data_IF_889177259558
#
_entry.id   IF_889177259558
#
_cell.length_a   1.000
_cell.length_b   1.000
_cell.length_c   1.000
_cell.angle_alpha   90.00
_cell.angle_beta   90.00
_cell.angle_gamma   90.00
#
_symmetry.space_group_name_H-M   'P 1'
#
loop_
_entity.id
_entity.type
_entity.pdbx_description
1 polymer ?
#
# COMPACT_ATOMS: atom_id res chain seq x y z
N UNK A 1 -17.54 1.61 8.10
CA UNK A 1 -18.74 2.48 6.45
C UNK A 1 -18.81 1.71 5.17
N UNK A 2 -17.53 1.80 4.64
CA UNK A 2 -17.70 1.25 3.18
C UNK A 2 -17.49 -0.13 3.15
N UNK A 3 -16.88 -0.85 4.34
CA UNK A 3 -17.24 -2.24 4.61
C UNK A 3 -18.58 -2.94 4.77
N UNK A 4 -19.31 -2.22 5.65
CA UNK A 4 -20.87 -2.00 5.86
C UNK A 4 -21.79 -1.95 4.70
N UNK A 5 -21.64 -1.16 3.49
CA UNK A 5 -22.25 -0.45 2.38
C UNK A 5 -21.93 -1.54 1.10
N UNK A 6 -21.11 -2.56 1.48
CA UNK A 6 -20.73 -3.42 0.52
C UNK A 6 -21.25 -5.09 1.13
N UNK A 7 -21.62 -5.25 2.55
CA UNK A 7 -21.84 -6.23 2.58
C UNK A 7 -20.31 -7.04 2.81
N UNK A 8 -19.15 -6.10 3.10
CA UNK A 8 -18.15 -6.87 3.30
C UNK A 8 -17.28 -7.32 4.59
N UNK A 9 -16.36 -7.90 4.45
CA UNK A 9 -15.44 -7.99 5.80
C UNK A 9 -14.26 -6.55 5.45
N UNK A 10 -14.46 -6.43 6.80
CA UNK A 10 -12.96 -5.64 7.04
C UNK A 10 -11.45 -6.72 7.06
N UNK A 11 -10.54 -6.29 6.82
CA UNK A 11 -9.39 -6.97 6.73
C UNK A 11 -7.84 -6.21 7.25
N UNK A 12 -7.75 -6.61 8.49
CA UNK A 12 -6.14 -5.82 8.97
C UNK A 12 -5.52 -6.20 8.14
N UNK A 13 -4.51 -5.18 7.37
CA UNK A 13 -3.20 -5.41 6.75
C UNK A 13 -2.26 -6.11 7.95
N UNK A 14 -2.46 -5.46 9.26
CA UNK A 14 -1.38 -6.06 9.91
C UNK A 14 -2.36 -7.31 10.89
N UNK A 15 -2.20 -8.45 10.50
CA UNK A 15 -2.97 -9.40 11.12
C UNK A 15 -2.41 -9.03 12.46
N UNK A 16 -3.09 -9.65 14.09
CA UNK A 16 -2.99 -9.55 15.40
C UNK A 16 -2.16 -9.76 15.83
N UNK A 17 -2.01 -11.52 14.68
CA UNK A 17 -0.36 -12.16 15.27
C UNK A 17 1.36 -10.89 14.98
N UNK A 18 1.01 -10.42 13.91
CA UNK A 18 2.30 -9.06 13.79
C UNK A 18 1.89 -7.90 15.15
N UNK A 19 1.16 -8.02 15.89
CA UNK A 19 0.75 -6.44 16.83
C UNK A 19 1.81 -6.59 17.51
N UNK A 20 2.03 -7.45 18.31
CA UNK A 20 3.12 -7.82 19.48
C UNK A 20 4.67 -6.87 18.56
N UNK A 21 5.35 -8.02 17.58
CA UNK A 21 6.39 -7.64 17.03
C UNK A 21 6.05 -6.01 16.32
N UNK A 22 5.15 -5.73 15.85
CA UNK A 22 4.89 -4.56 15.26
C UNK A 22 5.54 -3.28 15.88
N UNK A 23 5.34 -3.12 17.42
CA UNK A 23 5.75 -1.95 18.15
C UNK A 23 7.48 -1.74 18.35
N UNK A 24 7.87 -3.06 18.32
CA UNK A 24 9.36 -3.31 18.36
C UNK A 24 9.84 -2.86 17.11
N UNK A 25 9.06 -3.36 15.73
CA UNK A 25 9.67 -2.70 15.08
C UNK A 25 9.48 -1.21 14.10
N UNK A 26 8.22 -0.71 14.87
CA UNK A 26 7.99 0.62 14.67
C UNK A 26 9.28 1.76 15.23
N UNK A 27 9.47 0.67 16.41
CA UNK A 27 10.86 1.48 17.84
C UNK A 27 12.33 1.34 16.87
N UNK A 28 12.80 0.78 16.02
CA UNK A 28 14.02 0.34 15.03
C UNK A 28 13.78 1.82 13.64
N UNK A 29 14.93 2.12 13.76
CA UNK A 29 15.50 3.24 12.82
C UNK A 29 15.48 2.68 11.11
N UNK A 30 15.49 1.21 10.90
CA UNK A 30 15.93 0.74 9.73
C UNK A 30 14.58 0.46 8.93
N UNK A 31 14.64 1.75 7.77
CA UNK A 31 13.50 1.21 6.55
C UNK A 31 13.43 -0.08 6.12
N UNK A 32 14.17 -0.96 5.72
CA UNK A 32 14.51 -1.52 5.07
C UNK A 32 13.62 -3.09 6.21
N UNK A 33 13.75 -3.34 7.01
CA UNK A 33 13.60 -3.63 8.03
C UNK A 33 12.16 -3.81 8.39
N UNK A 34 11.77 -2.69 8.49
CA UNK A 34 10.36 -2.02 8.66
C UNK A 34 9.24 -2.40 7.66
N UNK A 35 9.72 -2.33 6.13
CA UNK A 35 9.38 -2.50 5.07
C UNK A 35 9.44 -3.91 5.15
N UNK A 36 10.25 -5.03 4.98
CA UNK A 36 9.85 -6.32 5.24
C UNK A 36 9.09 -7.14 6.36
N UNK A 37 8.80 -6.43 7.08
CA UNK A 37 7.82 -6.70 7.81
C UNK A 37 6.45 -6.84 7.70
N UNK A 38 6.22 -5.16 7.32
CA UNK A 38 4.63 -5.20 6.86
C UNK A 38 4.55 -5.98 5.49
N UNK A 39 5.46 -5.91 4.84
CA UNK A 39 5.18 -6.84 3.63
C UNK A 39 5.01 -8.24 4.06
N UNK A 40 5.75 -9.03 4.63
CA UNK A 40 5.70 -10.01 5.54
C UNK A 40 3.87 -10.28 6.35
N UNK A 41 3.51 -8.62 7.15
CA UNK A 41 2.21 -8.90 8.02
C UNK A 41 1.07 -8.60 6.13
N UNK A 42 1.62 -8.32 5.22
CA UNK A 42 0.31 -7.99 4.25
C UNK A 42 0.09 -9.01 3.28
N UNK A 43 1.47 -10.15 3.08
CA UNK A 43 1.29 -11.33 2.60
C UNK A 43 0.56 -12.36 3.27
N UNK A 44 0.75 -12.74 4.68
CA UNK A 44 0.07 -12.98 5.62
C UNK A 44 -1.50 -13.09 5.48
N UNK A 45 -1.88 -11.39 5.42
CA UNK A 45 -3.46 -10.55 5.52
C UNK A 45 -4.04 -11.25 4.07
N UNK A 46 -3.28 -11.27 2.87
CA UNK A 46 -3.59 -11.73 1.60
C UNK A 46 -4.30 -13.32 1.54
N UNK A 47 -3.46 -14.24 2.58
CA UNK A 47 -4.20 -15.46 2.55
C UNK A 47 -5.54 -15.56 3.28
N UNK A 48 -5.84 -14.85 4.13
CA UNK A 48 -7.43 -14.65 4.33
C UNK A 48 -7.87 -13.63 3.71
N UNK A 49 -7.31 -12.41 2.93
CA UNK A 49 -8.45 -12.28 1.68
C UNK A 49 -8.96 -13.28 1.06
N UNK A 50 -8.00 -14.04 0.01
CA UNK A 50 -8.20 -15.08 -0.83
C UNK A 50 -9.10 -16.14 -0.28
N UNK A 51 -9.18 -16.47 1.01
CA UNK A 51 -10.22 -17.21 1.55
C UNK A 51 -11.83 -16.72 1.60
N UNK A 52 -11.40 -15.11 1.71
CA UNK A 52 -13.25 -14.83 1.65
C UNK A 52 -13.40 -14.57 0.51
N UNK A 53 -12.74 -14.15 -0.20
CA UNK A 53 -12.75 -14.10 -1.60
C UNK A 53 -13.29 -15.38 -2.62
N UNK A 54 -12.53 -16.40 -2.10
CA UNK A 54 -12.79 -17.73 -2.50
C UNK A 54 -14.47 -18.18 -2.06
N UNK A 55 -14.90 -17.52 -0.53
CA UNK A 55 -16.21 -17.96 -0.67
C UNK A 55 -17.01 -16.99 -1.06
N UNK A 56 -16.61 -16.04 -2.33
CA UNK A 56 -17.62 -15.18 -2.67
C UNK A 56 -18.12 -13.85 -1.40
N UNK A 57 -16.95 -13.84 -0.76
CA UNK A 57 -17.51 -12.58 0.54
C UNK A 57 -16.34 -11.54 -0.10
N UNK A 58 -16.98 -10.08 -0.66
CA UNK A 58 -16.38 -9.37 -0.39
C UNK A 58 -15.17 -8.54 0.40
N UNK A 59 -14.37 -7.92 0.28
CA UNK A 59 -13.49 -7.58 1.45
C UNK A 59 -13.00 -6.40 0.81
N UNK A 60 -12.86 -5.68 2.29
CA UNK A 60 -12.23 -4.27 2.51
C UNK A 60 -10.81 -4.38 3.12
N UNK A 61 -9.85 -3.26 2.48
CA UNK A 61 -8.40 -3.13 3.55
C UNK A 61 -8.45 -2.11 3.30
N UNK A 62 -8.27 -1.14 4.61
CA UNK A 62 -7.07 -0.08 4.65
C UNK A 62 -5.83 -0.10 4.32
N UNK A 63 -5.37 0.46 3.55
CA UNK A 63 -3.87 0.38 3.20
C UNK A 63 -3.10 -0.76 2.93
N UNK A 64 -3.05 -1.34 1.11
CA UNK A 64 -2.68 -2.39 0.86
C UNK A 64 -1.06 -2.30 0.35
N UNK A 65 -0.60 -3.28 -0.40
CA UNK A 65 0.81 -3.28 -0.32
C UNK A 65 1.49 -1.80 -1.81
N UNK A 66 0.80 -0.82 -1.93
CA UNK A 66 0.83 0.26 -2.68
C UNK A 66 1.56 1.44 -1.80
N UNK A 67 0.95 1.40 -0.57
CA UNK A 67 1.04 2.06 0.74
C UNK A 67 2.48 2.16 1.23
N UNK A 68 2.66 0.28 1.68
CA UNK A 68 3.62 -0.30 2.28
C UNK A 68 4.88 0.26 1.11
N UNK A 69 4.86 0.03 -0.15
CA UNK A 69 6.14 0.68 -1.14
C UNK A 69 6.20 1.69 -1.21
N UNK A 70 5.00 2.47 -1.40
CA UNK A 70 5.47 4.19 -1.57
C UNK A 70 5.96 5.01 -0.15
N UNK A 71 5.30 4.36 1.04
CA UNK A 71 5.76 4.67 2.09
C UNK A 71 7.56 4.96 2.64
N UNK A 72 7.81 3.31 2.15
CA UNK A 72 8.98 2.81 2.63
C UNK A 72 10.07 2.86 1.66
N UNK A 73 9.67 3.67 0.05
CA UNK A 73 10.82 4.23 -0.67
C UNK A 73 11.06 5.52 -0.32
N UNK A 74 9.81 6.12 0.40
CA UNK A 74 10.17 7.69 0.80
C UNK A 74 10.93 7.76 2.32
N UNK A 75 10.73 6.73 2.90
CA UNK A 75 11.80 6.85 4.30
C UNK A 75 12.76 6.39 3.99
N UNK A 76 13.46 5.81 2.33
CA UNK A 76 15.09 5.58 2.00
C UNK A 76 15.08 4.35 2.19
N UNK A 77 14.13 3.29 2.19
CA UNK A 77 14.41 1.80 2.20
C UNK A 77 14.92 0.96 0.83
N UNK A 78 16.06 1.27 0.53
CA UNK A 78 16.40 0.93 -0.97
C UNK A 78 16.53 -0.87 -1.45
N UNK A 79 14.96 -0.81 -1.25
CA UNK A 79 14.87 -3.09 -1.80
C UNK A 79 14.04 -2.52 -2.71
N UNK A 80 14.55 -3.81 -4.15
CA UNK A 80 13.62 -4.20 -5.06
C UNK A 80 12.81 -4.53 -4.80
N UNK A 81 11.19 -4.59 -4.79
CA UNK A 81 10.36 -6.07 -4.29
C UNK A 81 9.39 -5.65 -5.97
N UNK A 82 9.48 -7.17 -6.47
CA UNK A 82 8.68 -7.53 -7.33
C UNK A 82 7.38 -8.49 -6.22
N UNK A 83 5.97 -8.05 -6.61
CA UNK A 83 4.85 -8.55 -6.17
C UNK A 83 4.57 -9.69 -7.13
N UNK A 84 3.85 -10.76 -6.55
CA UNK A 84 3.66 -12.02 -7.08
C UNK A 84 2.19 -11.74 -8.19
N UNK A 85 2.12 -12.11 -8.94
CA UNK A 85 1.04 -12.39 -10.01
C UNK A 85 -0.56 -12.76 -9.48
N UNK A 86 -0.27 -13.59 -8.92
CA UNK A 86 -1.24 -14.44 -8.16
C UNK A 86 -2.40 -13.30 -6.99
N UNK A 87 -1.71 -12.62 -6.65
CA UNK A 87 -2.24 -11.92 -5.71
C UNK A 87 -3.71 -10.90 -5.98
N UNK A 88 -4.31 -11.03 -5.19
CA UNK A 88 -5.81 -9.96 -5.52
C UNK A 88 -5.37 -8.84 -5.48
N UNK A 89 -6.43 -8.16 -6.80
CA UNK A 89 -6.13 -7.04 -7.40
C UNK A 89 -7.12 -6.09 -6.85
N UNK A 90 -7.24 -5.36 -6.19
CA UNK A 90 -8.06 -4.05 -5.70
C UNK A 90 -8.19 -2.92 -6.76
N UNK A 91 -9.66 -2.55 -6.19
CA UNK A 91 -10.15 -1.33 -6.85
C UNK A 91 -9.41 -0.64 -5.59
N UNK A 92 -8.73 0.12 -5.75
CA UNK A 92 -7.84 1.38 -5.01
C UNK A 92 -8.48 2.68 -5.45
N UNK A 93 -8.92 3.40 -3.79
CA UNK A 93 -9.04 5.00 -3.58
C UNK A 93 -8.28 5.57 -2.64
N UNK A 94 -8.02 6.45 -3.54
CA UNK A 94 -7.09 7.22 -2.84
C UNK A 94 -7.57 8.62 -2.03
N UNK A 95 -7.78 8.79 -1.23
CA UNK A 95 -8.52 9.67 -0.45
C UNK A 95 -7.62 10.92 -0.60
N UNK A 96 -7.95 11.96 -0.91
CA UNK A 96 -7.09 13.31 -1.07
C UNK A 96 -7.86 14.35 -0.77
N UNK A 97 -7.24 14.86 0.16
CA UNK A 97 -7.95 16.52 0.81
C UNK A 97 -6.33 17.95 -0.06
N UNK A 98 -7.20 18.54 0.68
CA UNK A 98 -6.21 20.04 0.68
C UNK A 98 -5.19 20.02 1.72
N UNK A 99 -4.17 20.30 1.67
CA UNK A 99 -2.82 20.33 2.85
C UNK A 99 -3.14 21.21 3.98
N UNK A 100 -4.05 22.65 4.01
CA UNK A 100 -4.63 23.02 5.00
C UNK A 100 -5.66 22.36 5.83
N UNK A 101 -6.15 21.47 5.31
CA UNK A 101 -7.52 20.74 5.88
C UNK A 101 -6.74 19.30 5.97
N UNK A 102 -5.84 18.70 5.73
CA UNK A 102 -4.62 17.60 6.13
C UNK A 102 -4.24 17.82 7.67
N UNK A 103 -3.52 19.39 7.31
CA UNK A 103 -2.94 19.58 8.64
C UNK A 103 -3.70 19.92 9.79
N UNK A 104 -5.55 20.65 9.73
CA UNK A 104 -6.12 21.09 10.40
C UNK A 104 -6.80 19.13 11.39
N UNK A 105 -6.66 18.38 10.21
CA UNK A 105 -6.91 17.42 11.06
C UNK A 105 -6.21 16.14 11.74
N UNK A 106 -4.77 16.74 11.50
CA UNK A 106 -4.31 15.67 11.89
C UNK A 106 -3.91 16.77 13.30
N UNK A 107 -4.00 17.82 13.24
CA UNK A 107 -3.86 18.86 14.74
C UNK A 107 -4.83 18.35 15.68
N UNK A 108 -6.15 17.43 15.45
CA UNK A 108 -7.06 17.01 16.06
C UNK A 108 -7.03 15.63 16.56
N UNK A 109 -6.20 14.98 16.02
CA UNK A 109 -5.73 13.23 16.19
C UNK A 109 -5.22 13.83 17.96
N UNK A 110 -5.97 12.67 18.74
CA UNK A 110 -5.42 12.71 20.32
C UNK A 110 -4.42 11.25 20.03
N UNK A 111 -3.42 11.66 19.32
CA UNK A 111 -2.22 10.70 18.96
C UNK A 111 -0.85 11.02 19.06
N UNK A 112 -0.43 10.85 19.84
CA UNK A 112 1.05 10.92 20.09
C UNK A 112 1.75 10.47 18.53
N UNK A 113 2.64 11.70 18.20
CA UNK A 113 3.15 11.78 16.92
C UNK A 113 4.33 10.49 16.85
N UNK A 114 4.49 9.71 16.15
CA UNK A 114 5.77 8.75 15.83
C UNK A 114 6.68 9.39 14.80
N UNK A 115 7.63 8.81 15.16
CA UNK A 115 9.11 9.03 14.55
C UNK A 115 8.47 8.74 12.46
N UNK A 116 7.99 7.51 12.42
CA UNK A 116 6.94 7.39 10.82
C UNK A 116 6.28 8.31 10.23
N UNK A 117 5.36 8.79 11.48
CA UNK A 117 4.18 10.36 11.56
C UNK A 117 5.13 11.38 10.92
N UNK A 118 6.02 11.80 11.55
CA UNK A 118 6.85 12.82 11.37
C UNK A 118 7.78 12.61 9.77
N UNK A 119 8.55 11.36 9.72
CA UNK A 119 8.95 11.01 8.40
C UNK A 119 7.94 11.33 7.19
N UNK A 120 6.70 10.62 7.17
CA UNK A 120 5.94 10.96 6.43
C UNK A 120 5.05 12.36 5.57
N UNK A 121 5.31 12.98 6.82
CA UNK A 121 4.90 14.29 6.77
C UNK A 121 5.99 14.80 5.81
N UNK A 122 7.52 14.67 6.00
CA UNK A 122 8.82 15.59 5.72
C UNK A 122 9.12 15.06 3.97
N UNK A 123 8.15 13.96 3.95
CA UNK A 123 7.82 12.99 2.54
C UNK A 123 7.04 12.96 1.96
N UNK A 124 5.95 13.96 1.86
CA UNK A 124 4.73 13.82 1.72
C UNK A 124 4.72 13.93 0.12
N UNK A 125 5.61 15.08 -0.51
CA UNK A 125 5.19 15.46 -1.83
C UNK A 125 5.46 13.82 -2.10
N UNK A 126 6.95 13.08 -2.23
CA UNK A 126 7.49 11.62 -2.60
C UNK A 126 6.51 10.77 -2.68
N UNK A 127 5.96 10.71 -1.49
CA UNK A 127 4.86 9.67 -0.99
C UNK A 127 3.59 10.10 -2.48
N UNK A 128 3.49 11.36 -2.58
CA UNK A 128 2.76 11.46 -3.57
C UNK A 128 2.46 10.70 -4.69
N UNK A 129 3.75 11.22 -4.88
CA UNK A 129 4.37 10.56 -6.56
C UNK A 129 5.02 9.36 -6.60
N UNK A 130 5.17 8.86 -5.49
CA UNK A 130 4.96 7.25 -5.47
C UNK A 130 3.70 6.26 -5.73
N UNK A 131 2.40 7.23 -5.08
CA UNK A 131 1.40 7.00 -5.54
C UNK A 131 1.29 6.89 -6.84
N UNK A 132 1.35 8.25 -8.38
CA UNK A 132 1.35 8.09 -8.97
C UNK A 132 1.49 6.75 -10.11
N UNK A 133 2.50 5.99 -10.00
CA UNK A 133 2.68 4.74 -10.23
C UNK A 133 1.83 3.26 -9.87
N UNK A 134 0.31 3.59 -8.93
CA UNK A 134 -0.48 2.57 -8.53
C UNK A 134 -1.25 3.44 -9.46
N UNK A 135 -2.36 2.36 -9.80
CA UNK A 135 -3.61 2.50 -10.44
C UNK A 135 -4.49 2.83 -9.69
N UNK A 136 -5.06 4.17 -9.11
CA UNK A 136 -6.31 4.47 -7.84
C UNK A 136 -7.39 5.41 -8.72
N UNK A 137 -8.40 5.31 -8.19
CA UNK A 137 -9.39 6.29 -8.17
C UNK A 137 -9.25 7.37 -7.01
N UNK A 138 -8.89 8.35 -7.27
CA UNK A 138 -8.87 9.71 -6.66
C UNK A 138 -10.31 10.32 -6.22
N UNK A 139 -10.00 10.65 -4.81
CA UNK A 139 -11.67 11.02 -4.40
C UNK A 139 -11.06 12.17 -3.37
N UNK A 140 -11.50 13.34 -3.75
CA UNK A 140 -11.04 14.33 -3.05
C UNK A 140 -12.23 14.65 -1.87
N UNK A 141 -11.33 14.55 -0.42
CA UNK A 141 -12.51 14.80 0.87
C UNK A 141 -12.49 15.98 1.27
N UNK A 142 -11.62 16.89 0.90
CA UNK A 142 -11.80 18.34 1.38
C UNK A 142 -12.94 18.98 1.74
N UNK A 143 -13.00 19.70 2.86
CA UNK A 143 -14.70 20.08 3.46
C UNK A 143 -15.50 18.59 3.44
N UNK A 144 -15.30 17.68 3.03
CA UNK A 144 -16.80 16.43 3.09
C UNK A 144 -16.50 15.94 4.57
N UNK A 145 -18.04 15.76 4.77
CA UNK A 145 -17.99 14.46 6.43
C UNK A 145 -17.78 13.10 5.75
N UNK A 146 -17.68 12.46 6.78
CA UNK A 146 -17.53 11.13 6.75
C UNK A 146 -18.69 10.49 5.80
N UNK A 147 -19.71 10.23 5.81
CA UNK A 147 -20.96 9.83 5.23
C UNK A 147 -20.21 10.83 3.44
N UNK A 148 -20.42 12.17 3.08
CA UNK A 148 -19.95 12.12 2.09
C UNK A 148 -18.45 11.61 1.15
N UNK A 149 -17.56 11.42 2.02
CA UNK A 149 -16.94 10.69 1.64
C UNK A 149 -17.34 9.38 1.02
N UNK A 150 -17.78 8.84 1.80
CA UNK A 150 -18.67 7.29 1.89
C UNK A 150 -19.48 7.31 0.10
N UNK A 151 -20.40 8.46 0.44
CA UNK A 151 -21.31 8.31 -0.99
C UNK A 151 -20.26 8.88 -2.35
N UNK A 152 -19.21 9.70 -2.04
CA UNK A 152 -18.29 10.05 -3.16
C UNK A 152 -17.47 8.58 -3.63
N UNK A 153 -16.86 8.00 -2.75
CA UNK A 153 -16.52 6.57 -3.28
C UNK A 153 -17.24 5.42 -3.72
N UNK A 154 -19.27 5.47 -3.34
CA UNK A 154 -19.81 4.72 -4.05
C UNK A 154 -19.93 4.74 -5.25
N UNK A 155 -20.17 6.77 -5.58
CA UNK A 155 -20.24 7.04 -7.11
C UNK A 155 -19.08 7.16 -8.02
N UNK A 156 -17.77 6.47 -7.40
CA UNK A 156 -17.11 6.19 -8.64
C UNK A 156 -16.75 4.85 -9.13
N UNK A 157 -17.71 5.10 -10.46
CA UNK A 157 -17.28 3.95 -11.29
C UNK A 157 -16.28 3.67 -11.66
N UNK A 158 -15.67 2.34 -11.23
CA UNK A 158 -14.73 1.72 -11.00
C UNK A 158 -14.30 1.31 -13.03
N UNK A 159 -15.42 0.97 -13.59
CA UNK A 159 -15.03 0.60 -14.68
C UNK A 159 -15.05 0.98 -15.88
N UNK A 160 -15.58 2.46 -15.69
CA UNK A 160 -14.97 3.50 -16.63
C UNK A 160 -13.68 3.45 -16.80
N UNK A 161 -12.71 3.68 -15.78
CA UNK A 161 -10.87 3.98 -16.27
C UNK A 161 -10.16 2.71 -16.58
N UNK A 162 -11.00 1.91 -15.64
CA UNK A 162 -10.31 0.32 -16.54
C UNK A 162 -10.15 -0.07 -17.90
N UNK A 163 -11.19 0.55 -18.69
CA UNK A 163 -11.27 0.53 -20.32
C UNK A 163 -9.93 1.58 -20.34
N UNK A 164 -9.78 2.32 -20.04
CA UNK A 164 -8.55 2.76 -20.39
C UNK A 164 -7.12 2.49 -20.29
N UNK A 165 -7.01 1.85 -18.77
CA UNK A 165 -5.38 1.28 -18.76
C UNK A 165 -5.60 0.16 -19.40
N UNK A 166 -5.87 -0.71 -19.79
CA UNK A 166 -5.75 -1.74 -20.44
C UNK A 166 -5.28 -1.58 -21.83
N UNK A 167 -5.51 -0.40 -22.41
CA UNK A 167 -5.01 0.55 -23.77
C UNK A 167 -3.70 0.95 -23.80
N UNK A 168 -3.24 1.57 -22.55
CA UNK A 168 -1.86 1.81 -22.73
C UNK A 168 -0.66 0.19 -21.81
N UNK A 169 -1.40 -0.91 -22.01
CA UNK A 169 0.00 -1.54 -21.75
C UNK A 169 0.39 -2.52 -22.83
N UNK A 170 0.76 -1.46 -23.59
CA UNK A 170 1.57 -2.49 -24.60
C UNK A 170 2.65 -0.98 -24.82
N UNK A 171 3.83 -0.96 -23.77
CA UNK A 171 5.23 -0.62 -24.18
C UNK A 171 5.96 -1.00 -23.10
N UNK A 172 6.54 -2.13 -21.72
CA UNK A 172 7.19 -1.66 -21.22
C UNK A 172 8.48 -2.38 -22.25
N UNK A 173 9.47 -1.91 -21.89
CA UNK A 173 10.83 -1.95 -22.83
C UNK A 173 11.34 -3.35 -22.20
N UNK A 174 12.03 -4.62 -22.39
CA UNK A 174 12.99 -5.16 -21.74
C UNK A 174 14.48 -4.88 -21.68
N UNK A 175 14.35 -4.40 -20.10
CA UNK A 175 15.88 -3.71 -19.81
C UNK A 175 16.75 -4.91 -19.74
N UNK A 176 17.47 -5.62 -20.48
CA UNK A 176 18.62 -6.41 -20.54
C UNK A 176 18.99 -5.96 -18.89
N UNK A 177 19.33 -7.37 -18.55
CA UNK A 177 19.95 -7.77 -17.11
C UNK A 177 21.48 -8.14 -17.55
N UNK A 178 22.52 -6.91 -17.13
CA UNK A 178 24.61 -7.45 -17.35
C UNK A 178 24.27 -9.02 -16.46
N UNK A 179 24.97 -9.96 -17.80
CA UNK A 179 24.96 -11.37 -17.29
C UNK A 179 26.07 -11.36 -16.08
N UNK A 180 25.71 -11.87 -15.25
CA UNK A 180 26.70 -12.05 -14.34
C UNK A 180 27.70 -13.15 -14.79
N UNK A 181 28.97 -13.12 -14.73
CA UNK A 181 29.62 -13.74 -14.89
C UNK A 181 29.88 -15.00 -14.07
N UNK A 182 30.09 -16.39 -14.99
CA UNK A 182 30.01 -17.82 -13.98
C UNK A 182 31.42 -18.04 -13.33
N UNK A 183 31.53 -17.56 -12.12
CA UNK A 183 32.52 -17.92 -11.07
C UNK A 183 32.97 -19.75 -11.47
N UNK A 184 34.18 -20.03 -11.94
CA UNK A 184 34.72 -21.48 -12.11
C UNK A 184 34.87 -21.74 -10.82
N UNK A 185 34.61 -22.76 -10.52
CA UNK A 185 34.94 -23.90 -8.85
C UNK A 185 36.06 -23.93 -8.91
N UNK A 186 36.56 -23.80 -8.30
CA UNK A 186 37.49 -24.22 -7.65
C UNK A 186 37.78 -24.67 -6.57
N UNK A 187 38.72 -25.79 -6.72
CA UNK A 187 38.13 -27.18 -5.94
C UNK A 187 39.34 -26.99 -4.49
N UNK A 188 38.18 -27.36 -3.75
CA UNK A 188 38.71 -27.86 -1.98
C UNK A 188 39.38 -29.26 -2.02
N UNK A 189 41.04 -29.42 -2.27
CA UNK A 189 41.67 -30.58 -1.97
C UNK A 189 42.41 -30.26 -0.68
N UNK A 190 42.34 -31.24 0.38
CA UNK A 190 43.15 -31.61 1.52
C UNK A 190 42.99 -30.53 2.72
#
# INVERSE_FOLDING_TARGET
MLAAAHGAVLVPTVPPTYQALRQEVDRLGNAEARMCFYLSALFTATDQIQRYLSAGIPVVVESYFARCLANHRAFGANLSVSLPQGLPRPITYYLACAESERQRRLARRDKPVSRWDALAEINADKITDAYASFPMHRVTTTGLTPDEVLQAVLSTDPQGEQASADTQHVAAHPHLLPSVPRRTEGAYGA
#
